data_IF_997503137341
#
_entry.id   IF_997503137341
#
_cell.length_a   1.000
_cell.length_b   1.000
_cell.length_c   1.000
_cell.angle_alpha   90.00
_cell.angle_beta   90.00
_cell.angle_gamma   90.00
#
_symmetry.space_group_name_H-M   'P 1'
#
loop_
_entity.id
_entity.type
_entity.pdbx_description
1 polymer ?
#
# COMPACT_ATOMS: atom_id res chain seq x y z
N UNK A 1 -55.00 -47.76 50.21
CA UNK A 1 -53.50 -47.46 49.12
C UNK A 1 -53.47 -46.59 47.98
N UNK A 2 -52.82 -45.39 48.50
CA UNK A 2 -52.48 -44.44 47.66
C UNK A 2 -51.29 -44.78 46.55
N UNK A 3 -51.54 -44.72 45.50
CA UNK A 3 -50.16 -44.54 44.50
C UNK A 3 -50.06 -43.04 44.50
N UNK A 4 -48.91 -42.69 44.98
CA UNK A 4 -48.07 -41.15 44.73
C UNK A 4 -47.41 -41.61 43.35
N UNK A 5 -48.05 -40.99 42.05
CA UNK A 5 -46.72 -41.17 40.68
C UNK A 5 -45.81 -39.73 40.72
N UNK A 6 -44.13 -40.26 40.71
CA UNK A 6 -43.63 -38.93 40.56
C UNK A 6 -42.87 -38.72 39.02
N UNK A 7 -43.75 -37.82 38.97
CA UNK A 7 -43.17 -37.13 37.63
C UNK A 7 -41.75 -36.92 37.31
N UNK A 8 -40.61 -37.22 37.07
CA UNK A 8 -39.75 -36.75 36.84
C UNK A 8 -39.08 -35.73 35.39
N UNK A 9 -39.35 -34.83 35.69
CA UNK A 9 -38.65 -33.57 35.12
C UNK A 9 -37.46 -33.57 34.46
N UNK A 10 -37.18 -33.92 33.11
CA UNK A 10 -35.74 -33.97 32.69
C UNK A 10 -35.74 -32.54 32.05
N UNK A 11 -35.05 -31.65 32.39
CA UNK A 11 -34.57 -30.67 31.85
C UNK A 11 -33.87 -30.98 31.04
N UNK A 12 -33.71 -30.56 29.99
CA UNK A 12 -32.96 -30.89 28.89
C UNK A 12 -31.95 -29.35 29.04
N UNK A 13 -30.61 -28.92 29.40
CA UNK A 13 -29.99 -28.06 29.31
C UNK A 13 -29.48 -28.07 27.77
N UNK A 14 -29.71 -26.85 26.78
CA UNK A 14 -29.75 -26.46 25.61
C UNK A 14 -28.04 -26.21 26.36
N UNK A 15 -27.14 -25.86 26.00
CA UNK A 15 -26.15 -25.45 25.96
C UNK A 15 -25.81 -24.80 24.63
N UNK A 16 -25.90 -23.19 24.73
CA UNK A 16 -25.76 -22.25 23.93
C UNK A 16 -24.34 -22.61 23.19
N UNK A 17 -23.77 -22.95 21.75
CA UNK A 17 -22.94 -23.46 20.73
C UNK A 17 -22.43 -22.21 20.48
N UNK A 18 -21.55 -20.80 21.35
CA UNK A 18 -21.04 -19.92 21.10
C UNK A 18 -19.90 -20.45 20.18
N UNK A 19 -20.24 -20.22 18.68
CA UNK A 19 -18.99 -20.45 17.95
C UNK A 19 -18.46 -19.04 17.53
N UNK A 20 -17.25 -19.26 18.77
CA UNK A 20 -16.25 -18.13 18.31
C UNK A 20 -15.99 -18.12 17.10
N UNK A 21 -16.54 -16.90 16.05
CA UNK A 21 -15.51 -16.77 14.79
C UNK A 21 -14.27 -16.46 14.93
N UNK A 22 -13.41 -17.53 14.52
CA UNK A 22 -11.85 -17.59 14.38
C UNK A 22 -11.37 -16.38 13.84
N UNK A 23 -10.72 -15.47 14.34
CA UNK A 23 -10.03 -14.28 13.52
C UNK A 23 -9.17 -14.92 12.49
N UNK A 24 -8.67 -14.51 11.05
CA UNK A 24 -7.53 -14.76 10.72
C UNK A 24 -5.90 -14.70 10.75
N UNK A 25 -5.94 -13.65 11.57
CA UNK A 25 -5.11 -12.86 12.34
C UNK A 25 -4.98 -11.11 11.20
N UNK A 26 -3.87 -10.77 12.20
CA UNK A 26 -3.86 -9.30 11.55
C UNK A 26 -2.81 -9.18 10.60
N UNK A 27 -2.72 -8.63 9.38
CA UNK A 27 -2.08 -8.46 8.46
C UNK A 27 -0.83 -7.54 9.19
N UNK A 28 0.44 -7.62 8.70
CA UNK A 28 1.85 -6.89 9.01
C UNK A 28 2.32 -5.87 7.67
N UNK A 29 2.60 -5.28 7.66
CA UNK A 29 3.82 -4.63 6.65
C UNK A 29 5.18 -4.49 6.75
N UNK A 30 5.93 -4.80 5.63
CA UNK A 30 7.05 -4.75 5.83
C UNK A 30 7.25 -3.53 4.94
N UNK A 31 8.64 -2.74 4.86
CA UNK A 31 8.87 -1.58 4.36
C UNK A 31 9.55 -2.53 2.95
N UNK A 32 9.15 -1.80 1.87
CA UNK A 32 9.59 -2.24 0.49
C UNK A 32 11.38 -1.18 -0.21
N UNK A 33 10.21 0.37 -0.33
CA UNK A 33 11.49 1.47 -0.86
C UNK A 33 10.62 3.33 -0.09
N UNK A 34 11.19 3.62 -0.42
CA UNK A 34 10.81 5.04 -0.35
C UNK A 34 11.26 5.43 -2.21
N UNK A 35 10.44 6.09 -2.56
CA UNK A 35 10.26 6.81 -3.76
C UNK A 35 10.45 8.38 -3.96
N UNK A 36 11.09 8.74 -4.54
CA UNK A 36 11.33 10.84 -4.88
C UNK A 36 10.98 9.95 -6.23
N UNK A 37 9.81 10.92 -6.97
CA UNK A 37 9.38 10.54 -8.48
C UNK A 37 9.24 12.44 -8.95
N UNK A 38 9.64 12.37 -9.81
CA UNK A 38 9.92 13.63 -10.60
C UNK A 38 8.91 14.18 -11.29
N UNK A 39 8.03 15.60 -11.22
CA UNK A 39 6.99 15.41 -12.48
C UNK A 39 7.00 16.73 -13.30
N UNK A 40 6.28 16.49 -14.54
CA UNK A 40 6.52 17.13 -15.55
C UNK A 40 5.05 18.02 -15.83
N UNK A 41 4.69 18.86 -16.55
CA UNK A 41 3.79 19.89 -16.80
C UNK A 41 2.52 19.15 -16.88
N UNK A 42 1.39 19.97 -15.74
CA UNK A 42 0.57 19.16 -15.89
C UNK A 42 -0.28 19.46 -16.94
N UNK A 43 -1.20 18.51 -17.60
CA UNK A 43 -2.30 18.77 -18.73
C UNK A 43 -3.17 18.21 -18.38
N UNK A 44 -4.43 19.39 -18.56
CA UNK A 44 -5.48 19.42 -17.92
C UNK A 44 -6.46 18.53 -18.75
N UNK A 45 -7.11 17.53 -18.87
CA UNK A 45 -8.27 17.72 -19.63
C UNK A 45 -9.43 17.76 -19.62
N UNK A 46 -9.46 18.01 -18.43
CA UNK A 46 -11.25 19.29 -18.16
C UNK A 46 -12.05 18.29 -17.02
N UNK A 47 -13.15 19.28 -17.23
CA UNK A 47 -14.50 18.16 -16.40
C UNK A 47 -15.12 17.57 -17.30
N UNK A 48 -15.55 16.52 -17.17
CA UNK A 48 -16.38 15.56 -18.26
C UNK A 48 -17.85 15.19 -17.45
N UNK A 49 -18.31 15.86 -16.72
CA UNK A 49 -19.50 16.27 -15.35
C UNK A 49 -19.52 14.90 -14.87
N UNK A 50 -18.49 14.08 -14.27
CA UNK A 50 -18.26 12.93 -13.28
C UNK A 50 -17.21 13.69 -12.52
N UNK A 51 -16.18 14.65 -12.73
CA UNK A 51 -14.91 15.17 -12.08
C UNK A 51 -14.37 16.18 -13.00
N UNK A 52 -12.91 16.44 -12.73
CA UNK A 52 -11.93 16.61 -13.37
C UNK A 52 -10.83 15.81 -13.73
N UNK A 53 -10.59 15.70 -14.67
CA UNK A 53 -9.31 14.84 -15.05
C UNK A 53 -8.18 15.62 -15.44
N UNK A 54 -6.72 15.11 -14.86
CA UNK A 54 -5.41 15.68 -15.37
C UNK A 54 -4.20 14.16 -15.85
N UNK A 55 -3.64 14.77 -16.75
CA UNK A 55 -2.23 14.16 -17.08
C UNK A 55 -0.80 14.71 -16.44
N UNK A 56 -0.63 13.75 -15.17
CA UNK A 56 0.80 14.77 -14.64
C UNK A 56 2.06 13.84 -15.45
N UNK A 57 2.48 13.90 -16.19
CA UNK A 57 4.27 13.10 -16.50
C UNK A 57 4.50 13.05 -15.36
N UNK A 58 5.14 11.52 -15.15
CA UNK A 58 6.49 11.35 -14.53
C UNK A 58 7.46 10.77 -15.51
N UNK A 59 8.72 11.80 -15.05
CA UNK A 59 9.57 12.56 -15.62
C UNK A 59 10.84 11.55 -15.39
N UNK A 60 11.20 10.94 -14.23
CA UNK A 60 12.03 10.31 -13.62
C UNK A 60 12.31 10.65 -12.37
N UNK A 61 12.97 9.93 -11.40
CA UNK A 61 13.23 10.21 -10.24
C UNK A 61 14.09 8.93 -9.23
N UNK A 62 14.31 8.19 -8.38
CA UNK A 62 15.08 7.21 -7.99
C UNK A 62 13.91 6.61 -6.53
N UNK A 63 14.68 5.28 -6.66
CA UNK A 63 13.38 4.59 -5.11
C UNK A 63 15.14 3.94 -4.50
N UNK A 64 14.71 3.72 -3.26
CA UNK A 64 15.76 2.57 -2.44
C UNK A 64 14.88 2.54 -1.25
N UNK A 65 15.43 1.15 -1.24
CA UNK A 65 15.46 0.28 0.03
C UNK A 65 15.67 -0.61 0.29
N UNK A 66 15.24 -1.66 1.46
CA UNK A 66 16.25 -2.56 1.27
C UNK A 66 16.79 -3.96 0.82
N UNK A 67 15.60 -4.17 -0.46
CA UNK A 67 15.58 -5.45 -1.39
C UNK A 67 15.81 -4.91 -2.50
N UNK A 68 15.27 -3.47 -3.24
CA UNK A 68 15.60 -3.10 -4.24
C UNK A 68 16.05 -1.83 -3.95
N UNK A 69 16.77 -1.33 -5.27
CA UNK A 69 16.93 0.14 -5.56
C UNK A 69 16.88 0.56 -6.88
N UNK A 70 16.77 2.00 -7.22
CA UNK A 70 17.22 2.45 -8.77
C UNK A 70 16.63 3.69 -9.06
N UNK A 71 16.50 3.59 -10.34
CA UNK A 71 16.08 5.01 -10.96
C UNK A 71 14.53 4.61 -11.88
N UNK A 72 13.22 5.52 -11.85
CA UNK A 72 12.16 5.82 -12.78
C UNK A 72 12.89 6.25 -14.15
N UNK A 73 12.30 5.18 -15.27
CA UNK A 73 12.05 5.76 -16.17
C UNK A 73 11.32 7.04 -16.62
N UNK A 74 11.78 7.76 -17.64
CA UNK A 74 11.15 8.76 -17.95
C UNK A 74 9.92 8.68 -18.65
N UNK A 75 8.98 7.43 -18.53
CA UNK A 75 8.12 6.98 -19.15
C UNK A 75 6.95 6.97 -18.24
N UNK A 76 5.62 7.04 -18.06
CA UNK A 76 4.46 6.91 -17.04
C UNK A 76 4.01 8.42 -17.23
N UNK A 77 2.78 8.52 -16.34
CA UNK A 77 2.27 9.64 -16.43
C UNK A 77 1.02 9.06 -15.00
N UNK A 78 0.79 10.32 -14.04
CA UNK A 78 -0.37 10.03 -13.36
C UNK A 78 -1.50 10.83 -14.12
N UNK A 79 -2.65 9.61 -14.12
CA UNK A 79 -3.80 10.04 -14.97
C UNK A 79 -4.93 10.57 -13.84
N UNK A 80 -4.29 11.39 -12.94
CA UNK A 80 -5.68 12.02 -11.90
C UNK A 80 -6.76 12.30 -12.15
N UNK A 81 -7.36 11.81 -11.76
CA UNK A 81 -9.05 12.59 -11.30
C UNK A 81 -9.54 13.11 -9.93
N UNK A 82 -9.61 14.35 -10.05
CA UNK A 82 -10.24 15.12 -8.66
C UNK A 82 -12.06 15.06 -9.01
N UNK A 83 -12.91 14.27 -8.01
CA UNK A 83 -13.97 14.20 -7.76
C UNK A 83 -14.78 15.49 -7.87
N UNK A 84 -16.12 15.14 -7.99
CA UNK A 84 -17.52 16.34 -7.68
C UNK A 84 -17.26 16.74 -6.42
N UNK A 85 -16.32 15.92 -5.18
CA UNK A 85 -16.27 16.73 -3.77
C UNK A 85 -14.82 17.05 -3.60
N UNK A 86 -13.96 17.43 -4.90
CA UNK A 86 -13.13 17.58 -4.72
C UNK A 86 -11.61 17.00 -3.72
N UNK A 87 -12.29 15.99 -3.83
CA UNK A 87 -10.86 14.13 -3.61
C UNK A 87 -9.95 14.28 -5.30
N UNK A 88 -8.90 14.03 -4.91
CA UNK A 88 -8.41 13.69 -5.45
C UNK A 88 -7.65 12.50 -5.65
N UNK A 89 -7.54 11.54 -6.53
CA UNK A 89 -7.38 10.17 -7.12
C UNK A 89 -6.12 9.93 -8.17
N UNK A 90 -5.17 10.04 -7.55
CA UNK A 90 -3.65 9.48 -8.33
C UNK A 90 -4.62 7.86 -9.31
N UNK A 91 -4.25 8.00 -10.29
CA UNK A 91 -4.48 6.41 -11.42
C UNK A 91 -2.81 6.88 -12.01
N UNK A 92 -1.34 6.04 -11.11
CA UNK A 92 -0.07 6.22 -11.88
C UNK A 92 0.28 5.23 -12.91
N UNK A 93 0.86 5.06 -13.81
CA UNK A 93 1.26 3.84 -14.22
C UNK A 93 2.81 4.08 -14.65
N UNK A 94 4.19 3.89 -14.76
CA UNK A 94 5.50 4.19 -14.51
C UNK A 94 6.24 2.47 -14.36
N UNK A 95 7.56 3.06 -14.86
CA UNK A 95 8.35 1.77 -14.75
C UNK A 95 9.91 2.27 -13.65
N UNK A 96 10.28 1.26 -13.29
CA UNK A 96 11.12 1.07 -12.12
C UNK A 96 12.63 0.47 -13.04
N UNK A 97 13.38 1.12 -12.76
CA UNK A 97 14.84 0.12 -13.34
C UNK A 97 15.64 -0.09 -12.16
N UNK A 98 16.14 -1.00 -11.82
CA UNK A 98 17.07 -1.69 -10.89
C UNK A 98 18.69 -1.03 -11.16
N UNK A 99 19.30 -0.73 -9.94
CA UNK A 99 20.46 -0.79 -10.26
C UNK A 99 21.18 -2.30 -11.24
N UNK A 100 21.11 -2.99 -10.68
CA UNK A 100 21.44 -4.83 -11.62
C UNK A 100 20.15 -4.77 -13.00
N UNK A 101 20.03 -3.97 -13.20
CA UNK A 101 19.10 -3.53 -15.16
C UNK A 101 17.58 -4.53 -14.80
N UNK A 102 16.92 -5.14 -13.87
CA UNK A 102 15.93 -5.31 -14.13
C UNK A 102 14.33 -4.19 -14.20
N UNK A 103 13.88 -4.36 -15.08
CA UNK A 103 12.41 -3.53 -15.34
C UNK A 103 11.72 -4.10 -14.46
N UNK A 104 10.53 -3.39 -14.08
CA UNK A 104 9.59 -3.95 -13.18
C UNK A 104 8.56 -2.39 -13.53
N UNK A 105 7.16 -2.95 -13.90
CA UNK A 105 6.33 -2.51 -14.13
C UNK A 105 5.36 -1.78 -13.02
N UNK A 106 4.90 -0.58 -12.34
CA UNK A 106 4.42 -0.26 -11.29
C UNK A 106 2.66 0.41 -11.44
N UNK A 107 2.05 0.54 -11.09
CA UNK A 107 0.85 0.73 -10.91
C UNK A 107 -0.02 1.08 -9.25
N UNK A 108 -0.36 2.66 -9.28
CA UNK A 108 -0.67 2.78 -8.07
C UNK A 108 -1.98 4.11 -8.25
N UNK A 109 -2.71 3.57 -7.64
CA UNK A 109 -3.80 3.91 -7.33
C UNK A 109 -4.44 4.22 -6.25
N UNK A 110 -4.83 5.71 -5.56
CA UNK A 110 -5.78 6.00 -4.49
C UNK A 110 -6.17 7.50 -3.86
N UNK A 111 -7.45 7.41 -2.94
CA UNK A 111 -7.68 8.57 -2.72
C UNK A 111 -6.73 9.75 -2.09
N UNK A 112 -6.76 10.61 -2.03
CA UNK A 112 -5.79 11.60 -1.01
C UNK A 112 -7.06 11.91 0.16
N UNK A 113 -6.13 11.72 1.41
CA UNK A 113 -6.94 11.53 2.41
C UNK A 113 -7.14 13.62 3.25
N UNK A 114 -8.03 13.72 4.17
CA UNK A 114 -8.09 14.80 4.52
C UNK A 114 -6.66 15.55 5.17
N UNK A 115 -5.49 14.99 5.82
CA UNK A 115 -4.51 15.08 5.84
C UNK A 115 -3.91 15.67 4.43
N UNK A 116 -4.35 15.22 3.20
CA UNK A 116 -3.32 15.79 2.26
C UNK A 116 -2.42 14.68 2.10
N UNK A 117 -1.80 13.50 2.48
CA UNK A 117 -1.49 12.10 1.82
C UNK A 117 -2.72 11.50 1.23
N UNK A 118 -1.77 11.08 0.48
CA UNK A 118 -2.70 9.85 -0.53
C UNK A 118 -1.99 8.42 -0.28
N UNK A 119 -3.21 7.63 -0.04
CA UNK A 119 -3.37 6.38 0.48
C UNK A 119 -3.48 5.55 -1.05
N UNK A 120 -2.50 4.69 -1.31
CA UNK A 120 -2.42 4.18 -2.36
C UNK A 120 -2.34 2.84 -2.43
N UNK A 121 -3.21 2.05 -3.62
CA UNK A 121 -2.53 0.42 -3.72
C UNK A 121 -1.90 0.46 -4.81
N UNK A 122 -0.56 -0.32 -4.62
CA UNK A 122 0.22 -0.71 -5.20
C UNK A 122 0.36 -1.82 -6.13
N UNK A 123 0.65 -2.19 -7.51
CA UNK A 123 0.50 -3.14 -8.30
C UNK A 123 1.78 -3.52 -8.93
N UNK A 124 2.56 -4.73 -9.25
CA UNK A 124 4.13 -4.73 -9.70
C UNK A 124 3.55 -5.79 -10.86
N UNK A 125 4.51 -5.75 -12.03
CA UNK A 125 4.46 -6.49 -12.73
C UNK A 125 6.22 -6.60 -13.24
N UNK A 126 6.76 -7.72 -13.76
CA UNK A 126 8.09 -8.29 -13.98
C UNK A 126 8.48 -9.33 -14.12
N UNK A 127 9.45 -9.52 -15.40
CA UNK A 127 9.87 -10.58 -15.76
C UNK A 127 11.08 -10.66 -15.12
N UNK A 128 12.02 -10.26 -14.50
CA UNK A 128 13.31 -10.43 -13.78
C UNK A 128 12.85 -11.70 -13.04
N UNK A 129 13.57 -13.16 -13.11
CA UNK A 129 13.75 -14.20 -11.84
C UNK A 129 13.94 -13.17 -10.41
N UNK A 130 15.00 -12.37 -10.23
CA UNK A 130 15.25 -12.27 -8.72
C UNK A 130 14.22 -11.42 -8.20
N UNK A 131 13.43 -10.55 -8.74
CA UNK A 131 11.97 -9.30 -8.81
C UNK A 131 10.98 -10.21 -8.97
N UNK A 132 10.34 -11.54 -9.99
CA UNK A 132 9.38 -12.23 -9.77
C UNK A 132 8.53 -12.38 -8.34
N UNK A 133 9.33 -11.77 -7.46
CA UNK A 133 8.08 -12.33 -6.11
C UNK A 133 7.48 -10.96 -6.02
N UNK A 134 8.14 -9.41 -6.73
CA UNK A 134 6.55 -8.60 -6.84
C UNK A 134 5.57 -8.50 -7.52
N UNK A 135 5.38 -9.80 -8.39
CA UNK A 135 4.18 -10.18 -8.62
C UNK A 135 3.19 -10.69 -8.16
N UNK A 136 3.41 -11.41 -6.73
CA UNK A 136 2.72 -11.93 -5.87
C UNK A 136 2.52 -11.54 -4.71
N UNK A 137 2.95 -9.48 -4.55
CA UNK A 137 2.37 -9.20 -3.20
C UNK A 137 1.54 -8.02 -3.51
N UNK A 138 0.71 -7.79 -1.93
CA UNK A 138 -0.21 -6.87 -1.97
C UNK A 138 0.25 -5.91 -1.66
N UNK A 139 0.90 -4.38 -1.96
CA UNK A 139 1.31 -3.34 -1.66
C UNK A 139 0.26 -2.26 -1.26
N UNK A 140 0.72 -1.36 -0.37
CA UNK A 140 0.45 -0.19 -0.26
C UNK A 140 1.74 0.93 -0.31
N UNK A 141 0.66 1.93 -0.35
CA UNK A 141 2.21 3.21 -0.50
C UNK A 141 1.54 4.52 0.28
N UNK A 142 2.00 5.44 0.97
CA UNK A 142 1.63 6.41 1.67
C UNK A 142 2.45 7.60 0.99
N UNK A 143 1.92 8.41 -0.06
CA UNK A 143 1.91 9.50 -0.81
C UNK A 143 1.93 10.70 -0.05
N UNK A 144 3.35 11.57 -0.22
CA UNK A 144 3.02 12.73 0.66
C UNK A 144 3.47 13.79 -0.33
N UNK A 145 2.96 15.11 -0.80
CA UNK A 145 3.47 16.62 -1.78
C UNK A 145 4.17 16.97 -1.25
N UNK A 146 5.45 18.07 -1.55
CA UNK A 146 6.24 18.68 -0.96
C UNK A 146 4.84 20.16 -0.66
N UNK A 147 5.42 21.02 -0.04
CA UNK A 147 4.76 22.20 -0.16
C UNK A 147 6.06 22.87 -0.79
N UNK A 148 5.78 24.93 -0.48
CA UNK A 148 6.70 25.98 -1.16
C UNK A 148 6.71 25.51 -2.51
N UNK A 149 8.05 26.48 -2.48
CA UNK A 149 8.86 26.13 -3.54
C UNK A 149 8.92 24.85 -4.67
N UNK A 150 9.07 23.30 -3.92
CA UNK A 150 8.96 22.58 -4.20
C UNK A 150 7.44 21.51 -4.91
N UNK A 151 6.25 22.53 -4.40
CA UNK A 151 5.51 21.95 -4.83
C UNK A 151 4.91 21.67 -6.07
N UNK A 152 4.61 20.86 -6.42
CA UNK A 152 4.05 20.25 -7.64
C UNK A 152 5.32 19.41 -8.75
N UNK A 153 6.49 19.92 -8.14
CA UNK A 153 8.06 19.18 -9.16
C UNK A 153 8.32 17.77 -8.80
N UNK A 154 8.09 17.51 -7.74
CA UNK A 154 8.15 15.80 -7.05
C UNK A 154 7.11 15.23 -6.27
N UNK A 155 6.82 14.10 -5.81
CA UNK A 155 6.47 13.44 -5.04
C UNK A 155 7.41 12.90 -4.18
N UNK A 156 7.10 12.33 -3.14
CA UNK A 156 7.65 11.46 -1.88
C UNK A 156 6.33 10.40 -2.00
N UNK A 157 7.09 8.73 -1.88
CA UNK A 157 6.30 7.93 -1.93
C UNK A 157 6.85 6.88 -1.00
N UNK A 158 6.42 6.14 0.48
CA UNK A 158 6.38 5.37 0.95
C UNK A 158 5.69 3.67 0.51
N UNK A 159 6.51 2.43 0.27
CA UNK A 159 5.52 1.16 -0.82
C UNK A 159 5.96 0.55 0.49
N UNK A 160 5.16 -0.55 1.25
CA UNK A 160 5.11 -1.69 2.03
C UNK A 160 4.28 -2.81 1.16
N UNK A 161 4.84 -3.47 1.38
CA UNK A 161 4.06 -5.49 0.98
C UNK A 161 3.23 -5.42 2.63
N UNK A 162 2.14 -5.63 2.28
CA UNK A 162 1.41 -6.53 3.18
C UNK A 162 1.43 -7.90 3.47
N UNK A 163 1.96 -8.52 4.47
CA UNK A 163 2.30 -9.82 5.04
C UNK A 163 1.42 -10.54 5.78
N UNK A 164 0.66 -11.48 5.31
CA UNK A 164 -0.48 -12.10 6.58
C UNK A 164 0.72 -12.88 7.47
N UNK A 165 0.44 -13.12 8.98
CA UNK A 165 0.35 -13.69 10.05
C UNK A 165 1.03 -15.61 9.69
N UNK A 166 2.04 -15.39 9.87
CA UNK A 166 2.31 -16.77 10.31
C UNK A 166 1.29 -17.83 10.68
N UNK A 167 0.75 -18.65 10.06
CA UNK A 167 0.10 -20.07 10.50
C UNK A 167 0.92 -21.24 10.73
N UNK A 168 0.63 -22.03 12.27
CA UNK A 168 1.30 -23.19 12.35
C UNK A 168 2.63 -23.06 12.26
N UNK A 169 3.08 -24.78 12.49
CA UNK A 169 4.89 -24.76 12.36
C UNK A 169 5.63 -24.35 12.00
N UNK A 170 5.31 -23.96 10.97
CA UNK A 170 6.40 -23.49 9.59
C UNK A 170 6.94 -22.59 9.87
N UNK A 171 6.48 -21.54 10.96
CA UNK A 171 6.86 -20.01 11.61
C UNK A 171 7.88 -20.45 12.45
N UNK A 172 8.41 -21.54 12.83
CA UNK A 172 9.81 -21.10 13.97
C UNK A 172 10.52 -20.86 13.20
N UNK A 173 11.52 -19.98 14.11
CA UNK A 173 12.29 -19.30 12.48
C UNK A 173 12.81 -18.54 11.64
N UNK A 174 11.35 -17.60 11.25
CA UNK A 174 11.71 -16.96 10.75
C UNK A 174 11.61 -15.75 11.67
N UNK A 175 12.40 -14.29 11.25
CA UNK A 175 12.11 -13.01 12.06
C UNK A 175 10.76 -12.62 12.11
N UNK A 176 10.37 -12.19 13.61
CA UNK A 176 9.23 -11.49 13.30
C UNK A 176 9.45 -9.92 13.14
N UNK A 177 8.88 -9.43 12.49
CA UNK A 177 8.73 -7.93 12.02
C UNK A 177 8.96 -7.18 12.53
N UNK A 178 9.90 -6.86 13.62
CA UNK A 178 9.95 -5.84 14.67
C UNK A 178 10.16 -4.44 13.93
N UNK A 179 9.12 -3.72 14.53
CA UNK A 179 9.20 -2.08 14.19
C UNK A 179 10.59 -1.90 14.30
N UNK A 180 10.80 -1.59 12.35
CA UNK A 180 12.64 -0.92 11.99
C UNK A 180 12.34 0.16 12.50
N UNK A 181 12.46 0.94 13.95
CA UNK A 181 12.95 2.49 13.93
C UNK A 181 13.87 2.99 12.90
N UNK A 182 13.59 3.05 11.98
CA UNK A 182 14.64 3.66 10.90
C UNK A 182 15.48 5.16 11.42
N UNK A 183 16.94 4.73 11.54
CA UNK A 183 17.95 5.75 11.70
C UNK A 183 17.61 6.92 10.62
N UNK A 184 17.32 8.15 11.20
CA UNK A 184 16.77 9.07 10.47
C UNK A 184 18.24 9.74 9.61
N UNK A 185 18.14 9.35 7.90
CA UNK A 185 19.65 9.47 7.10
C UNK A 185 19.53 11.60 7.52
N UNK A 186 20.79 11.71 7.09
CA UNK A 186 21.45 13.58 7.43
C UNK A 186 20.27 14.13 6.63
N UNK A 187 20.28 13.69 5.31
CA UNK A 187 19.68 14.08 4.09
C UNK A 187 18.29 14.66 4.81
N UNK A 188 17.40 14.26 6.01
CA UNK A 188 16.22 14.35 6.25
C UNK A 188 16.00 15.90 7.07
N UNK A 189 17.51 16.28 7.23
CA UNK A 189 17.34 17.30 8.62
C UNK A 189 17.31 18.35 7.68
N UNK A 190 17.51 18.70 6.30
CA UNK A 190 17.92 20.03 5.56
C UNK A 190 16.62 20.56 4.84
N UNK A 191 15.69 21.04 5.87
CA UNK A 191 14.27 21.04 5.17
C UNK A 191 13.63 21.55 6.47
N UNK A 192 14.04 22.59 7.68
CA UNK A 192 13.58 23.36 8.09
C UNK A 192 13.27 24.90 7.79
#
# INVERSE_FOLDING_TARGET
MRLTSFLSFVVLAIEPCFTTAQRLGTPSYEFLYTVNASLGERWPVGDYGQGSRVVIPITGGTFNGPRLSGTINNLGADWGLTDSKGVFFPDTRYNLRTHDGADIFIQTAGPTQPDGRTLLRGIFQTGHPDYEWLNYIVAIGVLQRPTGDHKGKYVLVDMWQVVLPCQGSECEGLPQSGTVEQPMEPWMMQGV
#
